data_IF_433152941961
#
_entry.id   IF_433152941961
#
_cell.length_a   1.000
_cell.length_b   1.000
_cell.length_c   1.000
_cell.angle_alpha   90.00
_cell.angle_beta   90.00
_cell.angle_gamma   90.00
#
_symmetry.space_group_name_H-M   'P 1'
#
loop_
_entity.id
_entity.type
_entity.pdbx_description
1 polymer ?
#
# COMPACT_ATOMS: atom_id res chain seq x y z
N UNK A 1 -10.37 -17.98 11.95
CA UNK A 1 -8.94 -18.02 12.70
C UNK A 1 -9.00 -18.33 13.77
N UNK A 2 -8.84 -19.24 15.02
CA UNK A 2 -8.75 -19.24 16.33
C UNK A 2 -7.57 -18.66 16.55
N UNK A 3 -8.27 -17.91 18.07
CA UNK A 3 -6.76 -17.30 18.60
C UNK A 3 -5.98 -17.70 18.98
N UNK A 4 -4.93 -17.99 19.11
CA UNK A 4 -4.03 -18.71 19.62
C UNK A 4 -3.69 -17.46 21.19
N UNK A 5 -3.70 -19.16 22.33
CA UNK A 5 -3.66 -18.34 23.60
C UNK A 5 -1.78 -17.70 23.80
N UNK A 6 -2.06 -16.35 24.93
CA UNK A 6 -0.98 -16.27 25.25
C UNK A 6 -0.01 -17.07 25.69
N UNK A 7 1.15 -16.88 24.54
CA UNK A 7 2.59 -17.34 25.79
C UNK A 7 2.97 -18.51 24.48
N UNK A 8 2.43 -19.40 23.18
CA UNK A 8 3.01 -19.92 22.47
C UNK A 8 2.93 -19.05 21.03
N UNK A 9 4.38 -18.18 21.03
CA UNK A 9 4.52 -18.04 19.39
C UNK A 9 4.58 -18.97 18.27
N UNK A 10 3.89 -19.14 17.54
CA UNK A 10 3.40 -20.83 16.43
C UNK A 10 5.04 -20.00 15.83
N UNK A 11 5.68 -20.71 15.30
CA UNK A 11 6.92 -20.58 14.48
C UNK A 11 6.22 -20.21 13.16
N UNK A 12 7.02 -19.25 12.41
CA UNK A 12 6.43 -18.88 11.38
C UNK A 12 6.89 -19.98 10.20
N UNK A 13 6.78 -21.16 9.76
CA UNK A 13 6.55 -22.04 9.54
C UNK A 13 5.18 -22.49 9.69
N UNK A 14 4.75 -22.78 11.14
CA UNK A 14 3.35 -23.30 11.70
C UNK A 14 2.55 -21.99 10.98
N UNK A 15 2.61 -21.01 10.56
CA UNK A 15 1.90 -19.54 10.55
C UNK A 15 1.61 -20.11 8.34
N UNK A 16 2.64 -20.10 7.51
CA UNK A 16 2.99 -20.13 7.12
C UNK A 16 1.72 -21.88 6.17
N UNK A 17 2.11 -22.92 7.12
CA UNK A 17 1.03 -23.93 7.06
C UNK A 17 -0.14 -23.82 6.83
N UNK A 18 -0.61 -22.88 7.85
CA UNK A 18 -1.88 -22.74 8.50
C UNK A 18 -2.46 -21.75 7.73
N UNK A 19 -1.72 -20.75 6.57
CA UNK A 19 -1.84 -20.10 5.71
C UNK A 19 -2.39 -20.52 4.32
N UNK A 20 -1.70 -21.50 4.12
CA UNK A 20 -1.16 -22.01 3.25
C UNK A 20 -2.78 -22.90 2.62
N UNK A 21 -2.91 -24.05 4.02
CA UNK A 21 -4.14 -24.34 4.22
C UNK A 21 -5.21 -24.21 4.23
N UNK A 22 -5.79 -22.79 4.84
CA UNK A 22 -6.63 -22.19 4.78
C UNK A 22 -6.78 -21.53 2.81
N UNK A 23 -6.13 -21.12 2.19
CA UNK A 23 -6.00 -20.75 0.78
C UNK A 23 -6.64 -22.01 -0.04
N UNK A 24 -5.96 -22.66 0.44
CA UNK A 24 -5.79 -24.24 -0.40
C UNK A 24 -7.34 -25.10 -0.27
N UNK A 25 -8.12 -24.85 0.62
CA UNK A 25 -9.35 -24.82 1.60
C UNK A 25 -10.83 -24.29 0.78
N UNK A 26 -11.31 -25.14 -0.48
CA UNK A 26 -12.44 -24.38 -0.88
C UNK A 26 -13.63 -24.20 -0.17
N UNK A 27 -14.34 -25.44 0.82
CA UNK A 27 -14.97 -25.00 1.41
C UNK A 27 -14.93 -24.27 3.03
N UNK A 28 -13.36 -23.62 3.04
CA UNK A 28 -13.35 -22.20 3.88
C UNK A 28 -14.25 -21.17 3.39
N UNK A 29 -14.83 -19.87 4.34
CA UNK A 29 -14.71 -18.82 4.26
C UNK A 29 -13.78 -18.25 3.70
N UNK A 30 -14.55 -16.98 1.92
CA UNK A 30 -13.95 -16.50 1.03
C UNK A 30 -13.08 -15.91 1.45
N UNK A 31 -13.71 -15.07 2.99
CA UNK A 31 -12.62 -13.95 3.61
C UNK A 31 -11.60 -14.48 4.42
N UNK A 32 -11.47 -15.49 4.69
CA UNK A 32 -10.35 -16.60 5.36
C UNK A 32 -9.64 -16.41 4.15
N UNK A 33 -10.05 -17.35 3.19
CA UNK A 33 -9.25 -17.41 2.18
C UNK A 33 -9.01 -15.85 1.54
N UNK A 34 -9.21 -14.63 1.53
CA UNK A 34 -8.51 -13.87 0.95
C UNK A 34 -7.53 -13.03 2.06
N UNK A 35 -7.72 -13.34 3.30
CA UNK A 35 -6.78 -12.97 4.44
C UNK A 35 -5.48 -13.65 4.07
N UNK A 36 -6.02 -14.88 4.21
CA UNK A 36 -4.60 -15.60 3.94
C UNK A 36 -3.84 -15.47 2.85
N UNK A 37 -4.12 -15.30 1.40
CA UNK A 37 -3.56 -15.01 0.23
C UNK A 37 -3.06 -13.30 0.07
N UNK A 38 -3.75 -12.48 0.81
CA UNK A 38 -3.51 -10.85 1.40
C UNK A 38 -2.06 -11.51 2.12
N UNK A 39 -2.04 -11.77 3.34
CA UNK A 39 -1.06 -12.28 4.12
C UNK A 39 0.16 -12.98 3.61
N UNK A 40 -0.20 -13.99 2.33
CA UNK A 40 1.06 -14.83 1.92
C UNK A 40 1.87 -14.05 0.81
N UNK A 41 0.73 -13.09 0.46
CA UNK A 41 0.92 -12.29 -0.39
C UNK A 41 2.62 -10.85 0.02
N UNK A 42 1.91 -10.48 1.13
CA UNK A 42 2.92 -9.65 1.81
C UNK A 42 4.38 -10.30 2.17
N UNK A 43 4.20 -11.70 2.53
CA UNK A 43 5.43 -12.61 2.69
C UNK A 43 6.40 -12.80 1.45
N UNK A 44 6.01 -12.82 0.41
CA UNK A 44 6.66 -12.66 -0.79
C UNK A 44 7.41 -11.09 -0.98
N UNK A 45 6.64 -10.30 -0.93
CA UNK A 45 6.93 -9.21 -0.57
C UNK A 45 8.14 -8.79 0.05
N UNK A 46 8.05 -9.82 1.29
CA UNK A 46 9.02 -9.33 2.17
C UNK A 46 10.75 -10.01 2.32
N UNK A 47 10.34 -11.22 0.68
CA UNK A 47 11.26 -12.42 0.17
C UNK A 47 11.55 -13.60 1.06
N UNK A 48 10.60 -14.05 1.86
CA UNK A 48 10.16 -15.02 2.77
C UNK A 48 9.22 -16.00 2.03
N UNK A 49 9.14 -15.66 0.83
CA UNK A 49 8.46 -16.60 -0.55
C UNK A 49 9.18 -16.49 -1.55
N UNK A 50 9.37 -17.57 -2.34
CA UNK A 50 10.29 -17.28 -3.67
C UNK A 50 9.16 -16.85 -4.95
N UNK A 51 9.19 -16.42 -6.05
CA UNK A 51 8.48 -15.84 -6.51
C UNK A 51 7.60 -17.14 -7.33
N UNK A 52 8.26 -18.37 -7.70
CA UNK A 52 8.01 -19.52 -8.29
C UNK A 52 7.03 -19.74 -7.43
N UNK A 53 6.84 -19.99 -6.10
CA UNK A 53 6.28 -20.39 -4.80
C UNK A 53 5.50 -19.91 -4.93
N UNK A 54 5.18 -18.11 -4.69
CA UNK A 54 3.96 -17.14 -4.87
C UNK A 54 3.18 -17.34 -6.15
N UNK A 55 3.70 -17.81 -7.23
CA UNK A 55 2.59 -17.46 -8.55
C UNK A 55 2.13 -18.55 -8.45
N UNK A 56 2.57 -20.58 -8.11
CA UNK A 56 2.08 -21.17 -7.92
C UNK A 56 0.90 -22.14 -6.99
N UNK A 57 1.11 -21.02 -6.00
CA UNK A 57 0.63 -21.80 -4.62
C UNK A 57 0.32 -20.77 -4.06
N UNK A 58 0.36 -19.31 -4.32
CA UNK A 58 -0.83 -18.19 -3.58
C UNK A 58 -1.47 -17.62 -4.52
N UNK A 59 -0.71 -17.14 -5.89
CA UNK A 59 -1.78 -16.41 -6.50
C UNK A 59 -2.89 -16.98 -7.46
N UNK A 60 -2.24 -18.13 -7.81
CA UNK A 60 -3.11 -18.60 -8.75
C UNK A 60 -4.55 -19.55 -8.47
N UNK A 61 -4.85 -18.67 -7.02
CA UNK A 61 -5.66 -19.20 -6.48
C UNK A 61 -7.22 -17.62 -7.06
N UNK A 62 -7.90 -18.00 -7.87
CA UNK A 62 -9.17 -16.79 -7.42
C UNK A 62 -10.14 -16.67 -6.41
N UNK A 63 -9.35 -15.64 -6.00
CA UNK A 63 -10.14 -15.37 -4.58
C UNK A 63 -10.65 -13.32 -4.30
N UNK A 64 -11.88 -13.40 -4.43
CA UNK A 64 -13.01 -12.67 -4.77
C UNK A 64 -13.55 -12.34 -3.51
N UNK A 65 -13.02 -11.29 -2.48
CA UNK A 65 -13.87 -11.08 -1.14
C UNK A 65 -14.65 -10.10 -1.00
N UNK A 66 -16.39 -10.77 -0.55
CA UNK A 66 -17.34 -9.90 -0.41
C UNK A 66 -17.02 -8.68 0.31
N UNK A 67 -16.04 -8.52 1.38
CA UNK A 67 -16.01 -7.09 2.44
C UNK A 67 -14.91 -6.62 1.66
N UNK A 68 -15.48 -5.63 1.39
CA UNK A 68 -14.63 -3.88 1.04
C UNK A 68 -12.93 -4.03 1.81
N UNK A 69 -13.02 -4.47 2.74
CA UNK A 69 -11.94 -4.69 3.36
C UNK A 69 -10.76 -5.68 2.96
N UNK A 70 -11.28 -6.85 2.77
CA UNK A 70 -9.96 -8.25 2.19
C UNK A 70 -10.08 -8.00 0.69
N UNK A 71 -11.06 -7.09 -0.12
CA UNK A 71 -10.57 -6.74 -1.12
C UNK A 71 -9.81 -6.07 -1.75
N UNK A 72 -9.62 -5.09 -1.02
CA UNK A 72 -8.80 -3.67 -0.91
C UNK A 72 -7.37 -4.00 -0.58
N UNK A 73 -7.68 -5.10 0.73
CA UNK A 73 -6.19 -5.12 0.96
C UNK A 73 -5.17 -6.39 0.03
N UNK A 74 -6.17 -7.32 -0.22
CA UNK A 74 -5.58 -8.12 -1.09
C UNK A 74 -5.29 -7.70 -2.47
N UNK A 75 -5.85 -6.72 -3.08
CA UNK A 75 -5.25 -5.99 -4.11
C UNK A 75 -4.24 -4.89 -4.06
N UNK A 76 -3.95 -4.71 -2.92
CA UNK A 76 -3.05 -3.91 -2.57
C UNK A 76 -1.72 -4.96 -2.65
N UNK A 77 -1.70 -5.91 -1.67
CA UNK A 77 -0.56 -6.50 -1.86
C UNK A 77 -0.36 -7.25 -2.99
N UNK A 78 -1.73 -7.43 -3.80
CA UNK A 78 -0.77 -7.87 -5.25
C UNK A 78 -0.51 -6.77 -5.88
N UNK A 79 -0.63 -5.70 -6.26
CA UNK A 79 -0.13 -4.24 -6.72
C UNK A 79 1.51 -4.63 -6.12
N UNK A 80 1.84 -4.67 -5.04
CA UNK A 80 2.73 -4.27 -4.19
C UNK A 80 4.07 -6.02 -4.79
N UNK A 81 3.28 -6.86 -5.25
CA UNK A 81 4.11 -7.96 -5.62
C UNK A 81 4.13 -7.58 -6.71
N UNK A 82 2.99 -7.25 -7.81
CA UNK A 82 3.59 -7.12 -9.41
C UNK A 82 4.78 -6.21 -9.83
N UNK A 83 4.85 -4.77 -9.03
CA UNK A 83 5.31 -3.58 -9.21
C UNK A 83 7.23 -4.07 -8.99
N UNK A 84 7.28 -5.35 -7.46
CA UNK A 84 8.88 -6.03 -7.58
C UNK A 84 8.81 -6.52 -8.73
N UNK A 85 7.97 -7.11 -9.50
CA UNK A 85 8.51 -8.16 -10.30
C UNK A 85 8.51 -7.03 -11.70
N UNK A 86 8.06 -6.04 -11.69
CA UNK A 86 8.07 -5.05 -12.72
C UNK A 86 6.89 -5.26 -13.67
N UNK A 87 5.94 -5.73 -13.60
CA UNK A 87 4.41 -6.12 -14.10
C UNK A 87 3.82 -4.97 -13.82
N UNK A 88 3.77 -4.25 -15.01
CA UNK A 88 2.72 -3.01 -14.34
C UNK A 88 1.09 -3.40 -15.23
N UNK A 89 1.03 -3.81 -15.82
CA UNK A 89 -0.34 -4.03 -16.53
C UNK A 89 -1.16 -4.84 -15.40
N UNK A 90 -0.68 -5.79 -14.69
CA UNK A 90 -1.04 -6.41 -13.28
C UNK A 90 -0.93 -5.36 -12.41
N UNK A 91 0.02 -4.98 -12.06
CA UNK A 91 -0.22 -3.75 -10.97
C UNK A 91 -1.38 -2.84 -11.08
N UNK A 92 -1.43 -2.18 -12.71
CA UNK A 92 -2.75 -1.44 -12.55
C UNK A 92 -3.91 -2.11 -12.38
N UNK A 93 -4.29 -3.19 -13.13
CA UNK A 93 -5.48 -3.66 -12.46
C UNK A 93 -6.05 -4.09 -11.06
N UNK A 94 -4.79 -4.19 -10.17
CA UNK A 94 -5.31 -4.03 -8.79
C UNK A 94 -5.20 -2.85 -8.21
N UNK A 95 -5.10 -1.90 -8.87
CA UNK A 95 -5.18 0.08 -8.75
C UNK A 95 -6.46 0.19 -9.11
N UNK A 96 -7.19 -0.49 -9.85
CA UNK A 96 -8.16 -0.35 -10.47
C UNK A 96 -9.76 -1.25 -9.38
N UNK A 97 -9.20 -1.97 -8.45
CA UNK A 97 -9.72 -2.62 -7.77
C UNK A 97 -10.14 -1.74 -6.90
N UNK A 98 -8.86 -1.14 -6.40
CA UNK A 98 -8.82 -0.47 -5.02
C UNK A 98 -9.04 0.87 -5.11
N UNK A 99 -9.58 1.17 -6.68
CA UNK A 99 -10.31 3.02 -7.06
C UNK A 99 -11.55 2.18 -6.80
N UNK A 100 -12.33 0.98 -7.23
CA UNK A 100 -13.63 1.44 -7.52
C UNK A 100 -14.53 0.78 -6.02
N UNK A 101 -13.34 0.69 -4.91
CA UNK A 101 -14.09 0.49 -3.39
C UNK A 101 -14.46 2.25 -3.07
N UNK A 102 -15.86 2.63 -2.81
CA UNK A 102 -15.96 3.58 -2.34
C UNK A 102 -15.83 3.72 -0.83
N UNK A 103 -14.52 5.45 -0.67
CA UNK A 103 -14.22 5.37 0.67
C UNK A 103 -15.03 5.82 1.57
N UNK A 104 -16.11 5.99 1.98
CA UNK A 104 -17.28 6.78 2.42
C UNK A 104 -17.69 5.49 3.23
N UNK A 105 -18.04 4.07 2.21
CA UNK A 105 -17.81 2.68 3.02
C UNK A 105 -16.83 1.99 3.33
N UNK A 106 -15.89 1.92 3.29
CA UNK A 106 -14.59 1.59 3.94
C UNK A 106 -13.49 2.61 3.90
N UNK A 107 -13.71 3.82 4.62
CA UNK A 107 -12.69 4.74 5.07
C UNK A 107 -11.18 4.32 5.00
N UNK A 108 -10.63 3.03 5.71
CA UNK A 108 -9.46 2.34 5.54
C UNK A 108 -8.76 2.48 4.28
N UNK A 109 -9.79 1.85 3.05
CA UNK A 109 -9.06 1.92 1.75
C UNK A 109 -8.27 3.21 1.49
N UNK A 110 -8.58 4.18 1.67
CA UNK A 110 -7.78 6.07 1.45
C UNK A 110 -6.05 5.50 1.71
N UNK A 111 -5.87 5.04 2.74
CA UNK A 111 -4.66 4.43 2.98
C UNK A 111 -3.80 3.67 1.83
N UNK A 112 -4.83 2.59 1.29
CA UNK A 112 -4.39 1.66 0.43
C UNK A 112 -4.24 2.65 -0.72
N UNK A 113 -5.21 3.34 -0.95
CA UNK A 113 -5.20 4.10 -2.73
C UNK A 113 -3.91 5.21 -2.15
N UNK A 114 -3.68 6.26 -0.96
CA UNK A 114 -2.04 6.40 -1.20
C UNK A 114 -1.34 5.99 -1.23
N UNK A 115 -0.91 4.82 -0.85
CA UNK A 115 0.47 4.08 -0.77
C UNK A 115 0.28 3.73 -2.53
N UNK A 116 -0.80 3.17 -3.06
CA UNK A 116 -0.84 2.53 -4.93
C UNK A 116 0.06 4.08 -5.32
N UNK A 117 -1.41 5.14 -5.16
CA UNK A 117 -0.98 6.12 -5.92
C UNK A 117 0.32 7.03 -6.07
N UNK A 118 0.75 7.19 -4.87
CA UNK A 118 2.31 7.75 -4.73
C UNK A 118 3.25 6.47 -5.41
N UNK A 119 3.20 5.23 -5.16
CA UNK A 119 4.01 4.35 -6.21
C UNK A 119 3.88 4.36 -7.24
N UNK A 120 2.52 4.61 -8.17
CA UNK A 120 2.46 5.24 -9.50
C UNK A 120 3.03 6.43 -9.97
N UNK A 121 2.53 7.71 -9.37
CA UNK A 121 3.29 8.69 -9.58
C UNK A 121 4.49 8.97 -9.25
N UNK A 122 5.30 7.85 -8.43
CA UNK A 122 6.43 7.31 -8.61
C UNK A 122 7.35 7.23 -9.83
N UNK A 123 6.79 5.98 -10.33
CA UNK A 123 6.82 5.12 -11.48
C UNK A 123 7.06 5.87 -12.66
N UNK A 124 6.00 7.35 -12.88
CA UNK A 124 5.22 8.09 -13.65
C UNK A 124 7.15 9.10 -13.91
N UNK A 125 7.03 9.59 -12.60
CA UNK A 125 7.83 10.72 -12.44
C UNK A 125 9.64 9.98 -13.18
N UNK A 126 9.73 8.79 -12.98
CA UNK A 126 11.20 8.42 -13.11
C UNK A 126 11.43 7.96 -14.59
N UNK A 127 9.94 7.86 -15.24
CA UNK A 127 9.62 7.96 -16.78
C UNK A 127 9.63 9.39 -17.16
N UNK A 128 9.74 10.34 -16.50
CA UNK A 128 9.70 11.49 -17.30
C UNK A 128 8.59 11.60 -17.59
N UNK A 129 7.53 11.27 -17.05
CA UNK A 129 5.94 11.26 -17.32
C UNK A 129 5.60 12.54 -15.74
N UNK A 130 5.96 13.59 -15.76
CA UNK A 130 6.00 14.42 -14.92
C UNK A 130 4.42 14.86 -14.95
N UNK A 131 3.58 15.16 -15.44
CA UNK A 131 2.25 15.94 -15.42
C UNK A 131 1.55 14.77 -15.09
N UNK A 132 1.71 13.27 -15.53
CA UNK A 132 0.64 12.72 -14.75
C UNK A 132 1.09 12.62 -13.72
N UNK A 133 2.23 12.23 -12.83
CA UNK A 133 2.51 12.22 -11.60
C UNK A 133 2.64 12.85 -10.62
N UNK A 134 2.24 14.40 -11.66
CA UNK A 134 1.52 15.40 -10.68
C UNK A 134 0.28 15.71 -10.36
N UNK A 135 -0.45 15.06 -11.88
CA UNK A 135 -2.28 15.19 -11.43
C UNK A 135 -2.29 14.21 -10.33
N UNK A 136 -1.83 12.78 -10.45
CA UNK A 136 -2.05 11.76 -9.54
C UNK A 136 -1.40 12.02 -8.27
N UNK A 137 -0.59 12.53 -7.82
CA UNK A 137 -0.36 12.77 -6.71
C UNK A 137 -1.40 14.42 -6.24
N UNK A 138 -1.90 15.33 -6.57
CA UNK A 138 -2.78 16.05 -6.74
C UNK A 138 -4.10 15.64 -6.09
N UNK A 139 -4.52 14.99 -7.19
CA UNK A 139 -5.68 13.90 -7.04
C UNK A 139 -5.87 13.08 -5.90
N UNK A 140 -4.97 12.40 -5.65
CA UNK A 140 -5.10 11.43 -4.46
C UNK A 140 -4.95 12.64 -2.95
N UNK A 141 -3.98 13.98 -2.80
CA UNK A 141 -3.94 14.78 -2.33
C UNK A 141 -5.28 15.61 -1.66
N UNK A 142 -6.26 15.91 -2.86
CA UNK A 142 -7.82 16.04 -2.71
C UNK A 142 -8.54 15.40 -1.81
N UNK A 143 -8.70 13.98 -2.89
CA UNK A 143 -9.50 12.94 -1.47
C UNK A 143 -9.20 12.90 -0.73
N UNK A 144 -8.00 12.34 -0.38
CA UNK A 144 -7.27 12.75 1.50
C UNK A 144 -7.92 13.50 2.41
N UNK A 145 -7.93 14.55 1.63
CA UNK A 145 -8.04 15.87 2.67
C UNK A 145 -9.48 16.00 2.42
N UNK A 146 -10.37 15.45 1.85
CA UNK A 146 -12.24 15.64 1.62
C UNK A 146 -12.56 14.34 2.78
N UNK A 147 -11.19 13.23 2.63
CA UNK A 147 -11.98 11.77 3.30
C UNK A 147 -11.69 12.45 4.74
N UNK A 148 -10.51 12.85 5.18
CA UNK A 148 -9.79 13.20 6.37
C UNK A 148 -11.19 14.05 6.93
N UNK A 149 -11.93 15.21 6.04
CA UNK A 149 -12.62 16.40 7.31
C UNK A 149 -14.16 15.18 6.86
N UNK A 150 -14.49 14.31 6.38
CA UNK A 150 -15.83 13.28 6.55
C UNK A 150 -15.85 12.29 7.39
N UNK A 151 -14.50 11.75 8.17
CA UNK A 151 -14.49 11.17 9.24
C UNK A 151 -15.49 11.73 10.42
N UNK A 152 -16.09 10.91 10.64
CA UNK A 152 -17.18 10.81 12.13
C UNK A 152 -16.45 10.11 13.17
N UNK A 153 -15.73 11.00 14.35
CA UNK A 153 -15.05 10.34 15.55
C UNK A 153 -15.79 10.01 16.10
N UNK A 154 -16.91 10.21 16.23
CA UNK A 154 -17.90 9.09 16.87
C UNK A 154 -18.33 7.25 16.91
N UNK A 155 -18.26 7.82 15.37
CA UNK A 155 -18.59 6.72 14.76
C UNK A 155 -17.47 5.34 14.73
N UNK A 156 -15.79 5.79 14.46
CA UNK A 156 -15.08 5.22 14.04
C UNK A 156 -13.65 5.39 15.19
N UNK A 157 -14.07 5.85 16.71
CA UNK A 157 -12.89 5.68 17.29
C UNK A 157 -11.41 5.06 17.28
N UNK A 158 -11.81 3.50 16.70
CA UNK A 158 -10.23 3.28 17.31
C UNK A 158 -9.38 3.07 15.78
N UNK A 159 -9.76 3.39 14.70
CA UNK A 159 -8.93 3.63 13.64
C UNK A 159 -8.17 4.38 13.43
N UNK A 160 -8.38 6.09 13.89
CA UNK A 160 -7.52 6.79 13.80
C UNK A 160 -5.81 6.85 13.95
N UNK A 161 -5.47 6.11 14.91
CA UNK A 161 -4.39 6.67 15.10
C UNK A 161 -3.13 5.57 14.46
N UNK A 162 -3.40 4.71 13.65
CA UNK A 162 -2.55 3.71 13.02
C UNK A 162 -2.99 3.74 11.58
N UNK A 163 -4.13 4.32 10.96
CA UNK A 163 -4.56 4.26 9.43
C UNK A 163 -4.10 6.11 9.57
N UNK A 164 -4.45 6.92 10.18
CA UNK A 164 -3.90 8.57 10.10
C UNK A 164 -2.32 8.18 10.08
N UNK A 165 -1.52 7.58 11.05
CA UNK A 165 -0.04 7.51 11.06
C UNK A 165 0.29 6.75 8.86
N UNK A 166 -0.61 6.23 8.58
CA UNK A 166 -0.17 5.29 7.38
C UNK A 166 -0.46 6.24 6.43
N UNK A 167 -1.62 6.58 6.57
CA UNK A 167 -2.29 7.59 5.37
C UNK A 167 -1.54 9.19 4.81
N UNK A 168 -0.98 9.21 5.75
CA UNK A 168 -0.25 10.42 6.78
C UNK A 168 1.45 10.15 5.90
N UNK A 169 1.68 9.11 5.82
CA UNK A 169 2.79 8.66 5.21
C UNK A 169 2.68 8.83 3.88
N UNK A 170 0.96 8.11 3.42
CA UNK A 170 0.98 8.44 1.32
C UNK A 170 1.06 9.77 1.07
N UNK A 171 0.56 10.59 2.01
CA UNK A 171 0.31 11.92 1.53
C UNK A 171 1.63 12.57 2.16
N UNK A 172 2.53 12.54 2.27
CA UNK A 172 3.66 13.36 2.87
C UNK A 172 5.21 12.93 1.46
N UNK A 173 4.80 11.53 1.01
CA UNK A 173 5.59 10.65 -0.03
C UNK A 173 5.26 11.66 -1.61
N UNK A 174 3.47 11.72 -1.34
CA UNK A 174 2.62 12.76 -2.79
C UNK A 174 3.09 14.17 -2.24
N UNK A 175 3.52 14.83 -1.79
CA UNK A 175 3.67 16.14 -1.45
C UNK A 175 5.45 15.81 -1.81
N UNK A 176 6.35 15.34 -1.26
CA UNK A 176 7.60 15.07 -1.70
C UNK A 176 8.15 14.72 -2.98
N UNK A 177 7.00 13.59 -3.67
CA UNK A 177 6.93 13.49 -5.22
C UNK A 177 7.45 15.37 -5.92
N UNK A 178 5.80 15.45 -5.45
CA UNK A 178 5.74 17.35 -6.14
C UNK A 178 6.37 17.82 -6.19
N UNK A 179 7.13 18.13 -4.78
CA UNK A 179 8.32 18.87 -4.33
C UNK A 179 9.51 18.47 -5.35
N UNK A 180 9.52 17.44 -5.39
CA UNK A 180 11.14 17.33 -6.58
C UNK A 180 10.66 17.40 -8.15
N UNK A 181 9.34 17.42 -8.45
CA UNK A 181 8.84 17.68 -10.15
C UNK A 181 8.59 19.48 -10.03
N UNK A 182 8.03 19.84 -9.38
CA UNK A 182 7.33 21.46 -9.38
C UNK A 182 8.06 22.17 -8.48
N UNK A 183 8.62 23.51 -8.99
CA UNK A 183 9.15 24.89 -8.33
C UNK A 183 8.32 24.85 -6.73
N UNK A 184 8.31 24.23 -6.17
CA UNK A 184 7.41 24.93 -4.64
C UNK A 184 8.07 25.37 -3.67
N UNK A 185 7.74 26.65 -3.15
CA UNK A 185 8.87 27.31 -1.96
C UNK A 185 8.35 25.78 -0.83
N UNK A 186 9.83 26.12 -0.13
CA UNK A 186 10.41 25.13 0.98
C UNK A 186 9.30 24.64 1.46
N UNK A 187 8.90 23.33 1.90
CA UNK A 187 7.70 22.42 2.21
C UNK A 187 8.36 22.91 3.72
N UNK A 188 8.02 23.48 4.91
CA UNK A 188 7.51 23.62 6.25
C UNK A 188 7.78 21.71 6.47
N UNK A 189 9.00 21.64 7.50
CA UNK A 189 8.99 20.26 8.34
C UNK A 189 9.18 19.42 7.40
N UNK A 190 9.75 19.16 6.83
CA UNK A 190 10.57 17.72 5.29
C UNK A 190 10.67 16.93 6.07
N UNK A 191 11.61 17.20 7.78
CA UNK A 191 12.64 16.69 8.49
C UNK A 191 11.59 15.82 9.44
N UNK A 192 10.55 15.85 9.66
CA UNK A 192 9.76 15.38 10.46
C UNK A 192 8.54 14.24 9.53
N UNK A 193 8.04 15.04 8.55
CA UNK A 193 7.70 13.84 6.98
C UNK A 193 8.81 13.02 6.51
N UNK A 194 10.04 12.68 6.59
CA UNK A 194 10.84 12.36 6.37
C UNK A 194 11.01 11.32 7.16
N UNK A 195 11.41 11.29 8.51
CA UNK A 195 11.06 10.48 9.84
C UNK A 195 9.95 9.68 10.09
N UNK A 196 8.80 10.23 9.74
CA UNK A 196 7.48 9.22 9.34
C UNK A 196 7.73 8.42 8.51
N UNK A 197 8.30 8.56 7.22
CA UNK A 197 8.18 8.02 6.18
C UNK A 197 9.50 6.63 6.20
N UNK A 198 10.31 7.32 6.79
CA UNK A 198 11.45 6.10 7.84
C UNK A 198 10.87 5.37 8.20
N UNK A 199 9.77 5.31 9.22
CA UNK A 199 9.56 3.89 9.90
C UNK A 199 8.68 3.06 9.19
N UNK A 200 8.35 3.75 7.89
CA UNK A 200 8.31 2.31 7.14
C UNK A 200 9.02 1.49 5.95
N UNK A 201 10.45 2.04 5.89
CA UNK A 201 11.21 1.66 5.64
C UNK A 201 11.23 0.17 4.90
N UNK A 202 11.06 -0.82 5.67
CA UNK A 202 10.21 -2.22 5.60
C UNK A 202 9.66 -2.87 5.21
N UNK A 203 8.80 -1.67 5.23
CA UNK A 203 7.47 -2.46 4.09
C UNK A 203 7.14 -2.31 3.07
N UNK A 204 6.05 -3.63 2.47
CA UNK A 204 6.69 -3.34 0.88
C UNK A 204 5.94 -2.26 -0.10
N UNK A 205 5.16 -1.41 0.72
CA UNK A 205 5.06 -0.27 -0.31
C UNK A 205 6.46 0.45 -0.11
N UNK A 206 7.00 0.74 0.80
CA UNK A 206 8.52 1.16 0.94
C UNK A 206 9.65 0.90 -0.19
N UNK A 207 9.78 -0.45 -0.46
CA UNK A 207 10.55 -1.36 -1.55
C UNK A 207 10.02 -0.73 -2.54
N UNK A 208 8.78 -0.42 -2.87
CA UNK A 208 8.33 -0.37 -4.13
C UNK A 208 8.55 1.37 -4.53
N UNK A 209 7.96 2.03 -3.53
CA UNK A 209 9.07 3.49 -4.10
C UNK A 209 10.38 3.05 -3.99
N UNK A 210 11.42 3.04 -3.57
CA UNK A 210 12.70 2.53 -4.18
C UNK A 210 12.70 2.15 -4.93
N UNK A 211 12.30 1.28 -5.71
CA UNK A 211 12.21 0.62 -7.07
C UNK A 211 12.06 1.63 -8.10
N UNK A 212 11.49 2.90 -7.72
CA UNK A 212 10.82 3.28 -8.69
C UNK A 212 11.19 4.68 -8.65
N UNK A 213 12.53 4.92 -8.51
CA UNK A 213 13.18 5.87 -8.66
C UNK A 213 14.14 6.50 -7.33
N UNK A 214 14.24 5.45 -6.53
CA UNK A 214 15.27 5.41 -5.13
C UNK A 214 14.63 6.31 -4.12
N UNK A 215 15.50 6.54 -2.68
CA UNK A 215 14.65 7.17 -1.87
C UNK A 215 14.45 9.08 -1.92
N UNK A 216 13.96 9.48 -1.60
CA UNK A 216 13.37 11.09 -1.81
C UNK A 216 14.65 11.88 -1.56
N UNK A 217 15.13 12.68 -2.76
CA UNK A 217 16.23 13.47 -2.52
C UNK A 217 16.24 15.01 -1.80
N UNK A 218 16.45 14.96 -0.74
CA UNK A 218 16.62 16.19 -0.64
C UNK A 218 16.69 17.53 -1.69
N UNK A 219 15.57 18.70 -1.59
CA UNK A 219 15.60 19.53 -2.49
C UNK A 219 17.03 20.22 -2.33
N UNK A 220 18.06 19.57 -3.50
CA UNK A 220 19.46 20.63 -3.31
C UNK A 220 18.55 22.05 -3.46
N UNK A 221 19.08 23.07 -3.09
CA UNK A 221 18.82 24.71 -3.30
C UNK A 221 19.57 25.00 -4.63
N UNK A 222 18.96 24.62 -5.78
CA UNK A 222 19.13 25.07 -7.08
C UNK A 222 19.02 26.92 -6.29
N UNK A 223 19.89 27.11 -6.01
CA UNK A 223 19.82 28.92 -6.27
C UNK A 223 19.03 29.22 -7.55
N UNK A 224 17.80 29.88 -8.09
CA UNK A 224 17.33 30.69 -9.14
C UNK A 224 18.23 31.50 -9.17
N UNK A 225 18.86 31.38 -10.10
CA UNK A 225 20.26 32.01 -10.86
C UNK A 225 19.40 33.55 -11.84
#
# INVERSE_FOLDING_TARGET
MKELLPGQAASMESLFSIARSTLNNTTADINERAHAQCWLTYRFCDGLIDEKEWRNQVNNFSVQSQKARWATSLATAKFYAYVLLDEWDNAKEQCDIVHAVPIKDHPPAITNRGRIVTILARHQASLGETNEAVSACRAFLSSWKETCASIDLEATPVWLVDSQAASMAAAHAALRILAEILPVPKFPNVEWCDNLIKGYQTTPWWKCILRNGGPFSLPTNKKIS
#
